data_IF_010098497170
#
_entry.id   IF_010098497170
#
_cell.length_a   1.000
_cell.length_b   1.000
_cell.length_c   1.000
_cell.angle_alpha   90.00
_cell.angle_beta   90.00
_cell.angle_gamma   90.00
#
_symmetry.space_group_name_H-M   'P 1'
#
loop_
_entity.id
_entity.type
_entity.pdbx_description
1 polymer ?
#
# COMPACT_ATOMS: atom_id res chain seq x y z
N UNK A 1 15.74 -74.15 27.96
CA UNK A 1 14.60 -74.67 28.86
C UNK A 1 13.57 -74.05 29.33
N UNK A 2 12.60 -73.82 29.77
CA UNK A 2 11.28 -72.65 29.43
C UNK A 2 11.16 -71.94 29.64
N UNK A 3 10.41 -71.44 28.24
CA UNK A 3 9.63 -71.50 27.76
C UNK A 3 8.14 -71.48 28.71
N UNK A 4 6.81 -71.03 27.79
CA UNK A 4 5.61 -69.95 28.12
C UNK A 4 5.63 -68.78 28.64
N UNK A 5 4.59 -68.45 28.06
CA UNK A 5 3.38 -68.50 27.22
C UNK A 5 2.86 -66.88 26.95
N UNK A 6 2.27 -66.29 25.85
CA UNK A 6 0.97 -65.54 25.50
C UNK A 6 -0.17 -64.88 27.31
N UNK A 7 -1.07 -64.34 27.20
CA UNK A 7 -1.35 -63.17 26.32
C UNK A 7 -1.99 -62.12 27.22
N UNK A 8 -2.81 -60.97 26.51
CA UNK A 8 -3.52 -60.27 25.09
C UNK A 8 -4.03 -59.06 25.06
N UNK A 9 -4.17 -58.29 23.39
CA UNK A 9 -5.17 -57.63 23.47
C UNK A 9 -5.52 -56.78 24.39
N UNK A 10 -5.98 -55.50 24.04
CA UNK A 10 -7.08 -54.43 23.77
C UNK A 10 -6.79 -53.04 23.09
N UNK A 11 -7.30 -52.82 22.32
CA UNK A 11 -7.60 -51.57 21.25
C UNK A 11 -7.58 -50.04 22.00
N UNK A 12 -7.25 -49.10 20.83
CA UNK A 12 -6.70 -47.82 21.11
C UNK A 12 -8.36 -46.66 21.87
N UNK A 13 -8.00 -45.31 22.79
CA UNK A 13 -8.87 -44.60 22.79
C UNK A 13 -8.09 -43.77 22.01
N UNK A 14 -9.33 -43.24 21.65
CA UNK A 14 -8.99 -41.26 20.86
C UNK A 14 -9.11 -40.53 21.31
N UNK A 15 -8.78 -39.85 22.00
CA UNK A 15 -9.18 -38.59 22.67
C UNK A 15 -9.77 -37.33 22.01
N UNK A 16 -11.19 -37.30 21.93
CA UNK A 16 -11.89 -36.38 21.14
C UNK A 16 -11.62 -34.83 22.20
N UNK A 17 -11.37 -33.87 21.88
CA UNK A 17 -11.85 -32.90 22.40
C UNK A 17 -12.75 -32.11 21.58
N UNK A 18 -14.16 -32.26 21.93
CA UNK A 18 -14.98 -31.46 21.49
C UNK A 18 -15.16 -30.30 22.46
N UNK A 19 -14.21 -28.96 21.87
CA UNK A 19 -14.67 -27.61 22.61
C UNK A 19 -16.47 -27.48 22.13
N UNK A 20 -17.43 -28.07 22.66
CA UNK A 20 -18.81 -27.98 22.13
C UNK A 20 -19.32 -26.13 22.82
N UNK A 21 -19.41 -25.29 22.12
CA UNK A 21 -20.40 -24.10 22.48
C UNK A 21 -21.79 -24.05 22.99
N UNK A 22 -21.99 -24.58 24.12
CA UNK A 22 -23.69 -24.74 24.71
C UNK A 22 -24.09 -23.25 25.40
N UNK A 23 -24.11 -21.98 24.28
CA UNK A 23 -24.27 -21.11 25.10
C UNK A 23 -26.39 -21.23 25.11
N UNK A 24 -26.30 -21.56 26.34
CA UNK A 24 -27.67 -21.56 27.16
C UNK A 24 -28.98 -20.35 26.46
N UNK A 25 -29.66 -20.66 25.52
CA UNK A 25 -31.19 -19.19 24.68
C UNK A 25 -32.26 -19.79 25.29
N UNK A 26 -32.41 -19.34 26.60
CA UNK A 26 -34.12 -18.77 26.69
C UNK A 26 -34.81 -18.65 25.89
N UNK A 27 -35.99 -19.17 25.30
CA UNK A 27 -36.99 -18.96 24.45
C UNK A 27 -38.06 -17.57 24.84
N UNK A 28 -37.39 -16.88 24.88
CA UNK A 28 -38.14 -15.44 24.93
C UNK A 28 -39.10 -15.58 23.37
N UNK A 29 -40.76 -15.60 23.67
CA UNK A 29 -41.31 -15.51 22.28
C UNK A 29 -41.98 -13.84 22.08
N UNK A 30 -41.52 -13.63 21.15
CA UNK A 30 -41.75 -12.05 20.12
C UNK A 30 -40.82 -11.77 20.33
N UNK A 31 -39.20 -11.74 20.18
CA UNK A 31 -38.09 -10.59 19.83
C UNK A 31 -37.56 -10.92 18.47
N UNK A 32 -37.21 -9.76 18.03
CA UNK A 32 -36.72 -10.72 16.85
C UNK A 32 -34.99 -11.21 16.86
N UNK A 33 -35.05 -11.84 16.06
CA UNK A 33 -34.22 -13.47 16.82
C UNK A 33 -33.05 -12.84 17.17
N UNK A 34 -31.97 -13.33 18.20
CA UNK A 34 -30.61 -12.95 18.48
C UNK A 34 -29.95 -13.56 17.70
N UNK A 35 -28.89 -12.39 17.13
CA UNK A 35 -27.86 -12.41 16.33
C UNK A 35 -27.23 -13.14 16.75
N UNK A 36 -26.94 -14.68 16.38
CA UNK A 36 -26.06 -15.34 16.60
C UNK A 36 -24.39 -14.74 16.02
N UNK A 37 -23.04 -14.18 16.58
CA UNK A 37 -22.69 -13.36 16.62
C UNK A 37 -21.41 -14.39 17.01
N UNK A 38 -20.60 -14.96 16.20
CA UNK A 38 -19.75 -16.02 16.16
C UNK A 38 -18.90 -15.81 17.36
N UNK A 39 -17.79 -15.99 17.78
CA UNK A 39 -17.12 -15.98 18.80
C UNK A 39 -15.56 -15.11 18.52
N UNK A 40 -15.44 -15.21 17.05
CA UNK A 40 -14.80 -14.55 16.18
C UNK A 40 -15.10 -13.52 15.55
N UNK A 41 -15.93 -13.19 15.45
CA UNK A 41 -16.83 -11.85 14.75
C UNK A 41 -16.86 -10.85 16.26
N UNK A 42 -17.08 -11.41 17.34
CA UNK A 42 -16.94 -10.83 18.46
C UNK A 42 -15.55 -10.41 19.23
N UNK A 43 -14.46 -11.22 18.31
CA UNK A 43 -12.79 -10.90 18.56
C UNK A 43 -12.48 -9.54 17.56
N UNK A 44 -13.20 -9.74 16.23
CA UNK A 44 -12.72 -9.05 15.46
C UNK A 44 -13.06 -7.53 15.36
N UNK A 45 -14.17 -7.24 15.85
CA UNK A 45 -14.51 -6.05 16.08
C UNK A 45 -14.10 -5.26 17.45
N UNK A 46 -13.27 -6.27 18.48
CA UNK A 46 -12.56 -5.68 19.52
C UNK A 46 -11.06 -5.49 18.93
N UNK A 47 -10.56 -6.16 18.15
CA UNK A 47 -8.99 -5.96 17.21
C UNK A 47 -9.48 -4.61 15.99
N UNK A 48 -10.12 -4.94 15.39
CA UNK A 48 -10.62 -3.80 14.03
C UNK A 48 -10.03 -2.44 14.60
N UNK A 49 -10.69 -1.56 15.29
CA UNK A 49 -10.31 -0.19 15.54
C UNK A 49 -8.62 -0.03 15.57
N UNK A 50 -7.93 -0.95 16.25
CA UNK A 50 -6.77 -0.92 16.50
C UNK A 50 -5.73 -1.37 15.27
N UNK A 51 -6.12 -2.24 14.75
CA UNK A 51 -5.94 -2.87 13.17
C UNK A 51 -5.72 -1.82 12.30
N UNK A 52 -7.32 -1.23 12.37
CA UNK A 52 -7.28 0.06 10.80
C UNK A 52 -6.73 1.89 11.29
N UNK A 53 -6.27 1.62 12.89
CA UNK A 53 -5.07 2.61 12.87
C UNK A 53 -4.04 2.31 12.99
N UNK A 54 -3.57 1.62 12.02
CA UNK A 54 -1.95 0.64 12.18
C UNK A 54 -1.04 0.37 12.84
N UNK A 55 -1.75 -0.40 14.02
CA UNK A 55 -1.80 -1.16 15.05
C UNK A 55 -1.16 -2.79 14.48
N UNK A 56 0.19 -3.18 14.93
CA UNK A 56 0.49 -4.43 14.31
C UNK A 56 -0.61 -5.46 15.54
N UNK A 57 -1.23 -6.74 14.65
CA UNK A 57 -2.14 -7.63 15.15
C UNK A 57 -1.66 -8.08 16.72
N UNK A 58 -0.31 -7.97 17.13
CA UNK A 58 -0.06 -8.24 18.35
C UNK A 58 -0.11 -7.05 19.15
N UNK A 59 0.30 -5.84 18.84
CA UNK A 59 -0.02 -4.64 19.96
C UNK A 59 -1.95 -4.05 19.99
N UNK A 60 -2.36 -5.11 18.65
CA UNK A 60 -3.82 -4.80 18.67
C UNK A 60 -4.74 -5.79 20.03
N UNK A 61 -4.12 -6.81 19.95
CA UNK A 61 -4.45 -7.82 21.18
C UNK A 61 -4.25 -7.50 22.42
N UNK A 62 -3.11 -6.56 22.51
CA UNK A 62 -2.79 -5.87 24.05
C UNK A 62 -3.61 -5.46 24.21
N UNK A 63 -4.12 -4.12 23.38
CA UNK A 63 -4.99 -3.12 23.79
C UNK A 63 -6.57 -3.30 23.89
N UNK A 64 -6.61 -4.30 23.20
CA UNK A 64 -7.65 -4.62 22.94
C UNK A 64 -8.05 -6.01 24.18
N UNK A 65 -7.56 -6.22 25.23
CA UNK A 65 -7.12 -7.15 26.29
C UNK A 65 -7.93 -8.58 26.02
N UNK A 66 -6.93 -9.09 24.96
CA UNK A 66 -7.44 -10.44 23.79
C UNK A 66 -5.89 -11.29 24.07
N UNK A 67 -6.54 -12.17 24.54
CA UNK A 67 -5.20 -13.25 24.76
C UNK A 67 -4.46 -13.48 22.88
N UNK A 68 -3.32 -13.15 22.73
CA UNK A 68 -2.12 -13.40 21.06
C UNK A 68 -2.61 -14.75 21.04
N UNK A 69 -2.62 -15.96 21.83
CA UNK A 69 -2.25 -17.70 20.77
C UNK A 69 -3.86 -17.59 20.90
N UNK A 70 -4.71 -17.22 21.52
CA UNK A 70 -5.70 -17.41 21.06
C UNK A 70 -6.28 -16.84 19.31
N UNK A 71 -6.08 -15.63 19.21
CA UNK A 71 -6.02 -14.64 18.36
C UNK A 71 -5.37 -15.67 16.80
N UNK A 72 -4.11 -15.60 17.17
CA UNK A 72 -3.24 -16.14 16.01
C UNK A 72 -3.71 -17.61 16.28
N UNK A 73 -3.96 -18.92 16.78
CA UNK A 73 -4.50 -19.66 16.59
C UNK A 73 -5.86 -19.79 15.08
N UNK A 74 -6.60 -18.69 15.97
CA UNK A 74 -7.90 -18.45 14.80
C UNK A 74 -7.23 -18.19 13.27
N UNK A 75 -6.55 -17.24 13.33
CA UNK A 75 -5.91 -16.84 11.74
C UNK A 75 -4.65 -17.85 11.05
N UNK A 76 -4.51 -18.83 11.72
CA UNK A 76 -4.15 -20.32 11.14
C UNK A 76 -5.18 -20.87 11.07
N UNK A 77 -6.21 -20.93 11.29
CA UNK A 77 -7.05 -21.84 10.85
C UNK A 77 -8.50 -21.85 10.52
N UNK A 78 -8.75 -20.38 10.58
CA UNK A 78 -10.00 -19.93 9.50
C UNK A 78 -9.95 -18.88 8.80
N UNK A 79 -9.98 -19.13 7.19
CA UNK A 79 -9.55 -17.99 5.90
C UNK A 79 -10.37 -16.88 6.13
N UNK A 80 -11.79 -17.04 6.84
CA UNK A 80 -12.38 -15.66 6.53
C UNK A 80 -11.96 -14.71 8.03
N UNK A 81 -11.43 -14.93 9.28
CA UNK A 81 -11.27 -14.32 10.08
C UNK A 81 -9.88 -14.05 9.61
N UNK A 82 -8.84 -14.74 8.62
CA UNK A 82 -7.30 -14.17 8.71
C UNK A 82 -8.08 -12.85 7.24
N UNK A 83 -8.92 -12.79 6.04
CA UNK A 83 -9.42 -12.06 5.18
C UNK A 83 -9.56 -11.01 5.98
N UNK A 84 -10.53 -10.75 7.01
CA UNK A 84 -11.34 -10.04 7.53
C UNK A 84 -10.23 -9.16 8.60
N UNK A 85 -8.85 -9.78 9.28
CA UNK A 85 -7.64 -9.04 9.95
C UNK A 85 -6.84 -8.57 8.85
N UNK A 86 -6.07 -8.64 7.37
CA UNK A 86 -5.55 -8.41 6.61
C UNK A 86 -6.30 -7.10 6.21
N UNK A 87 -7.54 -7.22 5.80
CA UNK A 87 -8.43 -5.88 5.17
C UNK A 87 -8.43 -5.19 5.92
N UNK A 88 -8.67 -5.71 7.36
CA UNK A 88 -8.82 -4.49 8.40
C UNK A 88 -6.85 -3.50 8.49
N UNK A 89 -6.09 -4.54 8.63
CA UNK A 89 -4.75 -3.98 9.00
C UNK A 89 -4.13 -3.06 7.15
N UNK A 90 -4.93 -3.90 5.86
CA UNK A 90 -4.64 -2.88 4.29
C UNK A 90 -4.99 -1.42 4.94
N UNK A 91 -5.86 -1.48 5.65
CA UNK A 91 -7.12 0.08 5.70
C UNK A 91 -5.80 1.30 5.53
N UNK A 92 -5.14 1.19 6.51
CA UNK A 92 -4.07 2.41 7.10
C UNK A 92 -3.37 2.74 5.67
N UNK A 93 -2.84 1.70 5.15
CA UNK A 93 -1.84 1.58 3.73
C UNK A 93 -2.83 2.25 2.80
N UNK A 94 -3.88 1.66 2.36
CA UNK A 94 -5.20 2.13 1.44
C UNK A 94 -4.90 4.17 1.63
N UNK A 95 -5.73 4.41 2.82
CA UNK A 95 -5.91 6.00 3.32
C UNK A 95 -4.29 6.42 2.96
N UNK A 96 -3.59 6.57 3.60
CA UNK A 96 -2.56 6.64 3.16
C UNK A 96 -1.87 7.03 1.38
N UNK A 97 -1.99 5.71 0.70
CA UNK A 97 -1.74 6.01 -0.67
C UNK A 97 -2.83 6.82 -1.38
N UNK A 98 -4.01 6.83 -1.02
CA UNK A 98 -5.28 7.80 -1.38
C UNK A 98 -5.23 9.00 -1.09
N UNK A 99 -4.42 9.77 -0.02
CA UNK A 99 -3.95 10.88 0.57
C UNK A 99 -2.67 11.40 -0.53
N UNK A 100 -2.03 10.53 -1.06
CA UNK A 100 -0.60 10.67 -1.59
C UNK A 100 -1.41 10.76 -2.97
N UNK A 101 -2.15 9.69 -3.90
CA UNK A 101 -2.40 10.60 -5.05
C UNK A 101 -3.48 11.54 -5.13
N UNK A 102 -3.72 11.86 -4.05
CA UNK A 102 -4.89 13.22 -4.19
C UNK A 102 -4.04 14.14 -4.21
N UNK A 103 -2.75 14.46 -3.31
CA UNK A 103 -1.39 15.17 -3.62
C UNK A 103 -1.26 15.37 -5.10
N UNK A 104 -0.73 13.94 -5.62
CA UNK A 104 0.39 14.11 -7.13
C UNK A 104 -0.93 14.71 -8.04
N UNK A 105 -2.26 14.52 -7.89
CA UNK A 105 -3.27 15.45 -8.91
C UNK A 105 -3.27 16.54 -9.00
N UNK A 106 -3.47 17.05 -7.35
CA UNK A 106 -2.50 18.32 -6.78
C UNK A 106 -1.37 19.27 -7.38
N UNK A 107 -0.72 18.51 -7.64
CA UNK A 107 0.71 19.10 -7.80
C UNK A 107 0.41 18.97 -10.04
N UNK A 108 0.14 17.80 -10.34
CA UNK A 108 -0.13 17.67 -11.67
C UNK A 108 -1.31 18.91 -12.42
N UNK A 109 -1.95 19.09 -11.10
CA UNK A 109 -3.19 20.01 -11.87
C UNK A 109 -2.28 21.75 -12.00
N UNK A 110 -1.51 21.97 -11.02
CA UNK A 110 -0.83 23.35 -11.11
C UNK A 110 -0.08 23.59 -12.34
N UNK A 111 0.99 22.36 -12.25
CA UNK A 111 2.01 22.12 -13.17
C UNK A 111 1.52 22.38 -14.66
N UNK A 112 -0.13 21.61 -14.64
CA UNK A 112 -0.60 21.60 -15.74
C UNK A 112 -1.39 23.19 -16.18
N UNK A 113 -1.83 23.73 -15.46
CA UNK A 113 -2.26 25.09 -15.58
C UNK A 113 -1.19 26.20 -15.76
N UNK A 114 0.23 26.23 -15.15
CA UNK A 114 1.00 27.02 -15.35
C UNK A 114 1.88 26.96 -16.27
N UNK A 115 1.82 26.01 -17.26
CA UNK A 115 2.26 25.79 -18.82
C UNK A 115 0.89 26.17 -19.15
N UNK A 116 -0.43 26.17 -19.46
CA UNK A 116 -1.06 26.55 -20.16
C UNK A 116 -0.87 27.75 -20.25
N UNK A 117 -0.98 28.64 -18.92
CA UNK A 117 -0.86 30.06 -19.14
C UNK A 117 0.50 30.35 -20.00
N UNK A 118 1.42 29.91 -19.58
CA UNK A 118 2.82 30.29 -20.79
C UNK A 118 2.55 30.06 -21.66
N UNK A 119 1.78 29.33 -22.81
CA UNK A 119 1.66 29.16 -23.90
C UNK A 119 0.61 30.24 -24.23
N UNK A 120 -0.51 30.21 -23.45
CA UNK A 120 -1.06 32.05 -23.47
C UNK A 120 -0.32 32.79 -23.49
N UNK A 121 0.79 33.00 -23.30
CA UNK A 121 1.91 34.06 -23.42
C UNK A 121 2.78 34.31 -24.31
N UNK A 122 3.20 33.00 -24.68
CA UNK A 122 3.88 32.93 -25.76
C UNK A 122 3.20 33.15 -27.23
N UNK A 123 1.83 32.77 -27.24
CA UNK A 123 0.54 33.03 -28.10
C UNK A 123 0.18 34.72 -28.13
N UNK A 124 0.73 35.31 -27.28
CA UNK A 124 0.37 37.11 -26.80
C UNK A 124 -1.13 37.19 -26.96
N UNK A 125 -2.05 35.88 -26.44
CA UNK A 125 -3.38 35.76 -25.79
C UNK A 125 -3.95 36.41 -24.49
N UNK A 126 -2.65 36.65 -23.94
CA UNK A 126 -2.82 36.96 -22.33
C UNK A 126 -1.41 38.10 -22.38
N UNK A 127 -1.26 38.96 -21.39
CA UNK A 127 -0.12 40.09 -20.89
C UNK A 127 0.35 39.73 -19.78
N UNK A 128 1.45 39.56 -20.19
CA UNK A 128 2.46 39.87 -18.91
C UNK A 128 1.80 40.03 -17.79
N UNK A 129 1.47 40.95 -17.31
CA UNK A 129 0.74 40.74 -16.18
C UNK A 129 -0.08 39.93 -15.27
N UNK A 130 -1.25 39.98 -16.67
CA UNK A 130 -1.89 39.11 -16.29
C UNK A 130 -1.57 37.58 -15.80
N UNK A 131 -0.20 37.37 -16.92
CA UNK A 131 0.37 35.46 -16.61
C UNK A 131 1.06 35.71 -15.23
N UNK A 132 1.45 36.36 -14.63
CA UNK A 132 1.97 36.85 -13.38
C UNK A 132 0.98 36.60 -12.08
N UNK A 133 0.39 37.12 -12.83
CA UNK A 133 -1.24 37.62 -11.40
C UNK A 133 -1.91 35.99 -11.30
N UNK A 134 -2.15 35.65 -12.32
CA UNK A 134 -2.66 33.94 -12.58
C UNK A 134 -1.69 32.82 -12.21
N UNK A 135 -0.48 32.86 -12.58
CA UNK A 135 0.28 31.78 -12.58
C UNK A 135 1.18 31.90 -10.99
N UNK A 136 0.60 33.16 -9.77
CA UNK A 136 0.84 32.60 -8.59
C UNK A 136 0.45 31.85 -7.77
N UNK A 137 -1.10 31.50 -8.12
CA UNK A 137 -2.32 30.82 -7.79
C UNK A 137 -1.65 29.15 -8.13
N UNK A 138 -1.18 28.91 -9.29
CA UNK A 138 -0.81 27.88 -9.53
C UNK A 138 0.63 27.41 -9.45
N UNK A 139 1.90 28.05 -8.24
CA UNK A 139 2.69 27.77 -7.96
C UNK A 139 3.62 26.36 -7.26
N UNK A 140 4.16 26.02 -7.70
CA UNK A 140 4.64 24.58 -7.68
C UNK A 140 6.17 24.76 -6.80
N UNK A 141 6.00 24.54 -5.72
CA UNK A 141 6.98 24.66 -4.74
C UNK A 141 7.81 23.41 -4.57
N UNK A 142 8.88 24.01 -4.25
CA UNK A 142 10.53 22.92 -3.60
C UNK A 142 9.93 21.56 -2.99
N UNK A 143 8.78 21.70 -1.89
CA UNK A 143 8.28 20.56 -1.53
C UNK A 143 7.16 19.75 -2.63
N UNK A 144 6.55 20.54 -3.32
CA UNK A 144 6.26 19.57 -3.99
C UNK A 144 6.93 19.29 -5.23
N UNK A 145 8.14 19.65 -5.87
CA UNK A 145 8.87 18.65 -6.70
C UNK A 145 9.52 17.71 -5.63
N UNK A 146 10.01 17.85 -4.46
CA UNK A 146 10.63 17.04 -3.68
C UNK A 146 9.59 15.87 -3.52
N UNK A 147 8.07 16.02 -2.98
CA UNK A 147 7.13 15.29 -2.80
C UNK A 147 7.01 14.39 -4.38
N UNK A 148 7.13 15.05 -5.43
CA UNK A 148 7.24 13.87 -6.71
C UNK A 148 8.63 13.29 -7.26
N UNK A 149 9.51 13.85 -6.73
CA UNK A 149 11.12 12.90 -6.69
C UNK A 149 10.95 11.46 -5.90
N UNK A 150 10.24 12.00 -4.61
CA UNK A 150 9.92 10.95 -3.26
C UNK A 150 9.26 9.55 -4.25
N UNK A 151 7.87 10.59 -4.38
CA UNK A 151 6.84 9.60 -4.69
C UNK A 151 7.39 8.90 -6.02
N UNK A 152 7.75 9.49 -7.02
CA UNK A 152 7.66 8.51 -8.28
C UNK A 152 9.47 7.34 -7.87
N UNK A 153 9.84 7.28 -6.66
CA UNK A 153 10.94 6.63 -6.74
C UNK A 153 10.52 5.00 -5.44
N UNK A 154 9.48 5.77 -4.74
CA UNK A 154 8.96 4.74 -3.52
C UNK A 154 7.69 4.19 -4.15
N UNK A 155 6.67 5.23 -4.84
CA UNK A 155 4.97 4.34 -5.10
C UNK A 155 5.76 2.87 -5.58
N UNK A 156 4.66 2.01 -5.37
CA UNK A 156 4.47 0.98 -6.07
C UNK A 156 3.64 0.92 -7.95
N UNK A 157 3.46 1.89 -8.30
CA UNK A 157 3.23 1.87 -9.06
C UNK A 157 3.69 3.22 -10.19
N UNK A 158 4.90 3.72 -9.55
CA UNK A 158 6.34 4.15 -10.51
C UNK A 158 7.51 3.76 -9.96
N UNK A 159 8.09 2.92 -9.21
CA UNK A 159 8.87 2.09 -9.06
C UNK A 159 9.65 1.42 -9.97
N UNK A 160 9.23 1.33 -10.79
CA UNK A 160 9.73 -0.40 -11.89
C UNK A 160 10.35 0.59 -13.11
N UNK A 161 9.56 1.44 -12.99
CA UNK A 161 10.49 2.94 -14.08
C UNK A 161 11.07 3.94 -13.93
N UNK A 162 11.32 4.10 -12.53
CA UNK A 162 11.80 5.46 -11.95
C UNK A 162 12.85 4.97 -10.78
N UNK A 163 12.46 4.06 -10.18
CA UNK A 163 13.13 3.64 -9.24
C UNK A 163 14.58 3.10 -9.25
N UNK A 164 15.22 2.70 -8.61
CA UNK A 164 16.80 2.34 -9.17
C UNK A 164 16.44 0.88 -9.49
N UNK A 165 16.69 0.58 -10.53
CA UNK A 165 17.36 -0.84 -11.09
C UNK A 165 18.87 -1.20 -10.36
N UNK A 166 18.94 -1.93 -9.32
CA UNK A 166 20.17 -2.63 -9.50
C UNK A 166 20.98 -3.72 -10.35
N UNK A 167 21.58 -3.33 -10.89
CA UNK A 167 22.00 -4.99 -11.62
C UNK A 167 22.61 -5.55 -10.77
N UNK A 168 21.99 -6.59 -10.70
CA UNK A 168 22.56 -7.96 -9.71
C UNK A 168 23.64 -8.28 -10.47
N UNK A 169 25.00 -7.84 -10.43
CA UNK A 169 26.40 -8.62 -10.22
C UNK A 169 26.61 -9.62 -8.99
N UNK A 170 26.13 -10.63 -8.99
CA UNK A 170 26.31 -11.50 -8.74
C UNK A 170 27.69 -12.36 -8.78
N UNK A 171 28.65 -12.74 -7.91
CA UNK A 171 30.09 -12.66 -7.83
C UNK A 171 30.10 -13.96 -8.87
N UNK A 172 29.53 -14.63 -9.55
CA UNK A 172 29.58 -16.12 -10.17
C UNK A 172 28.37 -15.82 -11.43
N UNK A 173 27.72 -15.13 -11.54
CA UNK A 173 27.14 -14.62 -13.15
C UNK A 173 25.51 -15.65 -13.05
N UNK A 174 24.98 -15.56 -11.76
CA UNK A 174 23.81 -16.11 -11.47
C UNK A 174 22.81 -15.37 -10.60
N UNK A 175 21.73 -14.94 -11.59
CA UNK A 175 20.40 -14.33 -10.40
C UNK A 175 20.14 -14.91 -9.37
N UNK A 176 20.57 -14.56 -8.12
CA UNK A 176 19.79 -15.05 -6.56
C UNK A 176 18.36 -13.79 -6.36
N UNK A 177 17.84 -14.53 -6.21
CA UNK A 177 16.41 -13.77 -5.56
C UNK A 177 16.66 -12.77 -4.35
N UNK A 178 16.38 -11.11 -4.61
CA UNK A 178 16.50 -10.19 -3.48
C UNK A 178 15.80 -10.42 -2.13
N UNK A 179 16.22 -10.35 -1.04
CA UNK A 179 15.60 -10.37 0.08
C UNK A 179 16.47 -9.21 1.00
N UNK A 180 16.09 -8.41 1.03
CA UNK A 180 15.94 -7.18 1.96
C UNK A 180 17.86 -6.73 2.29
N UNK A 181 18.28 -5.39 1.82
CA UNK A 181 18.18 -4.38 2.66
C UNK A 181 19.06 -3.10 1.53
N UNK A 182 18.40 -2.36 2.01
CA UNK A 182 18.61 -1.05 1.00
C UNK A 182 19.12 0.04 1.29
N UNK A 183 20.64 0.18 1.15
CA UNK A 183 20.90 1.74 1.12
C UNK A 183 20.47 2.65 0.27
N UNK A 184 19.97 4.19 0.75
CA UNK A 184 19.62 5.12 -0.46
C UNK A 184 20.66 5.34 -0.96
N UNK A 185 20.57 5.41 -2.47
CA UNK A 185 21.77 6.12 -3.29
C UNK A 185 21.53 8.08 -2.79
N UNK A 186 23.04 8.34 -2.97
CA UNK A 186 23.34 9.68 -2.73
C UNK A 186 22.99 10.69 -3.86
N UNK A 187 22.18 11.88 -3.19
CA UNK A 187 20.99 12.86 -3.72
C UNK A 187 21.96 13.22 -5.14
N UNK A 188 23.21 13.85 -5.18
CA UNK A 188 23.15 13.92 -6.20
C UNK A 188 23.13 13.22 -7.38
N UNK A 189 23.10 11.87 -7.34
CA UNK A 189 22.59 10.63 -8.34
C UNK A 189 21.11 11.32 -8.86
N UNK A 190 20.25 10.83 -7.41
CA UNK A 190 19.20 11.35 -8.20
C UNK A 190 18.82 12.91 -8.88
N UNK A 191 19.48 13.90 -8.73
CA UNK A 191 19.68 15.10 -8.72
C UNK A 191 19.78 15.09 -10.41
N UNK A 192 21.00 14.39 -10.88
CA UNK A 192 21.72 14.65 -12.43
C UNK A 192 20.64 13.43 -12.94
N UNK A 193 19.77 12.68 -12.85
CA UNK A 193 18.73 11.35 -13.21
C UNK A 193 17.98 12.46 -14.01
N UNK A 194 17.14 13.43 -12.75
CA UNK A 194 16.13 14.28 -12.66
C UNK A 194 16.66 15.52 -13.84
N UNK A 195 17.87 15.73 -13.85
CA UNK A 195 17.92 16.92 -14.67
C UNK A 195 18.68 16.19 -16.61
N UNK A 196 18.16 15.36 -16.18
CA UNK A 196 18.48 14.16 -17.68
C UNK A 196 17.39 14.55 -18.29
N UNK A 197 16.52 13.99 -17.26
CA UNK A 197 14.94 14.09 -18.18
C UNK A 197 14.51 15.57 -18.30
N UNK A 198 14.72 16.29 -17.29
CA UNK A 198 14.14 17.50 -17.34
C UNK A 198 14.70 18.36 -18.64
N UNK A 199 16.45 18.21 -19.09
CA UNK A 199 16.70 18.35 -20.51
C UNK A 199 15.94 17.76 -21.70
N UNK A 200 15.72 16.29 -21.62
CA UNK A 200 15.33 16.17 -22.67
C UNK A 200 13.86 16.29 -23.01
N UNK A 201 12.85 16.46 -21.97
CA UNK A 201 11.74 16.80 -22.46
C UNK A 201 11.66 18.32 -22.56
N UNK A 202 12.46 19.27 -22.65
CA UNK A 202 12.40 20.87 -22.90
C UNK A 202 12.78 20.59 -24.66
N UNK A 203 13.74 19.76 -24.57
CA UNK A 203 13.82 19.77 -26.19
C UNK A 203 12.73 19.25 -26.72
N UNK A 204 11.97 18.24 -26.25
CA UNK A 204 10.74 17.30 -27.37
C UNK A 204 9.89 18.94 -27.57
N UNK A 205 10.27 20.42 -27.03
CA UNK A 205 9.01 21.61 -27.19
C UNK A 205 9.91 22.74 -27.86
N UNK A 206 11.16 22.26 -28.64
CA UNK A 206 11.98 23.25 -29.42
C UNK A 206 11.76 22.62 -30.71
N UNK A 207 11.54 21.19 -30.57
CA UNK A 207 11.80 20.95 -32.42
C UNK A 207 10.65 20.66 -33.13
N UNK A 208 9.98 21.90 -33.79
CA UNK A 208 8.69 21.69 -34.91
C UNK A 208 9.05 22.56 -35.53
N UNK A 209 9.85 22.85 -36.69
CA UNK A 209 9.56 23.77 -37.71
C UNK A 209 8.13 23.61 -38.38
N UNK A 210 7.45 24.62 -38.12
CA UNK A 210 6.08 24.43 -38.88
C UNK A 210 6.28 24.38 -40.59
N UNK A 211 6.04 23.55 -40.99
CA UNK A 211 6.51 23.11 -42.64
C UNK A 211 4.94 23.07 -43.11
N UNK A 212 4.65 24.34 -43.12
CA UNK A 212 3.72 24.67 -44.19
C UNK A 212 4.05 25.81 -45.08
N UNK A 213 4.55 25.35 -45.74
CA UNK A 213 4.63 26.30 -47.26
C UNK A 213 3.87 25.71 -48.24
N UNK A 214 3.02 26.44 -48.47
CA UNK A 214 2.60 27.06 -50.35
C UNK A 214 2.22 25.72 -51.04
N UNK A 215 1.06 25.01 -50.48
CA UNK A 215 0.09 24.63 -51.90
C UNK A 215 -0.38 25.65 -53.02
N UNK A 216 -0.45 25.93 -54.23
CA UNK A 216 -0.72 26.96 -54.52
C UNK A 216 -2.56 27.21 -54.86
#
# INVERSE_FOLDING_TARGET
>A
MIDRSKTAVSEPKGNNLSMTEQTLTKKNKGGRPPVIVSGLDITFHKLEPYLKTGKTLNKACILAKISKSSVYKYYGLNEEFTEKIDVARAYTSVLVNDNFFSRLVDVSKRISKTRELRIQLENKRISEKKYREESSIYDVTEKDWDFLKWYAVNSHSTRDEYGTRVEITGKDSKPELPQELFEPKPMETVLATYEIVRNRMSRVHTDKPCLLQNIP
#
